data_IF_800688796562
#
_entry.id   IF_800688796562
#
_cell.length_a   1.000
_cell.length_b   1.000
_cell.length_c   1.000
_cell.angle_alpha   90.00
_cell.angle_beta   90.00
_cell.angle_gamma   90.00
#
_symmetry.space_group_name_H-M   'P 1'
#
loop_
_entity.id
_entity.type
_entity.pdbx_description
1 polymer ?
#
# COMPACT_ATOMS: atom_id res chain seq x y z
N UNK A 1 -0.46 -4.97 5.79
CA UNK A 1 0.03 -6.17 4.39
C UNK A 1 0.84 -6.64 4.32
N UNK A 2 2.31 -5.64 4.80
CA UNK A 2 3.89 -5.83 4.49
C UNK A 2 4.38 -6.13 5.66
N UNK A 3 3.72 -5.55 6.91
CA UNK A 3 4.47 -5.58 8.30
C UNK A 3 5.08 -6.94 8.33
N UNK A 4 5.94 -6.96 9.13
CA UNK A 4 6.94 -8.24 9.34
C UNK A 4 7.11 -9.16 8.50
N UNK A 5 7.51 -8.86 7.18
CA UNK A 5 7.91 -9.11 5.97
C UNK A 5 8.82 -9.55 5.71
N UNK A 6 9.81 -10.26 5.30
CA UNK A 6 11.22 -10.17 4.40
C UNK A 6 10.95 -9.60 3.42
N UNK A 7 11.74 -8.38 3.44
CA UNK A 7 12.09 -7.12 2.14
C UNK A 7 11.87 -8.02 0.54
N UNK A 8 12.48 -9.23 0.71
CA UNK A 8 12.35 -9.74 -0.79
C UNK A 8 10.68 -10.17 -0.86
N UNK A 9 10.40 -10.66 0.17
CA UNK A 9 8.88 -10.99 0.07
C UNK A 9 7.82 -9.87 -0.34
N UNK A 10 8.10 -8.84 0.40
CA UNK A 10 7.31 -7.54 0.48
C UNK A 10 7.14 -7.06 -1.07
N UNK A 11 8.90 -6.72 -1.73
CA UNK A 11 8.87 -6.41 -3.03
C UNK A 11 7.90 -7.25 -4.20
N UNK A 12 8.11 -8.29 -4.10
CA UNK A 12 7.15 -8.96 -5.09
C UNK A 12 5.65 -9.22 -4.77
N UNK A 13 5.40 -9.15 -3.32
CA UNK A 13 3.99 -9.17 -2.97
C UNK A 13 3.25 -7.64 -4.03
N UNK A 14 4.14 -6.58 -3.45
CA UNK A 14 3.50 -5.32 -4.43
C UNK A 14 3.91 -5.36 -5.76
N UNK A 15 4.59 -6.04 -6.22
CA UNK A 15 4.79 -5.92 -7.77
C UNK A 15 3.55 -6.94 -8.28
N UNK A 16 3.71 -8.17 -7.30
CA UNK A 16 1.89 -8.64 -7.84
C UNK A 16 0.76 -8.03 -7.64
N UNK A 17 1.08 -7.32 -6.74
CA UNK A 17 -0.05 -6.10 -6.65
C UNK A 17 -0.30 -5.72 -7.88
N UNK A 18 0.61 -5.04 -8.15
CA UNK A 18 0.78 -4.16 -9.76
C UNK A 18 0.62 -4.89 -11.07
N UNK A 19 0.38 -6.22 -10.61
CA UNK A 19 -0.19 -6.99 -12.17
C UNK A 19 -1.49 -7.75 -11.82
N UNK A 20 -1.87 -6.90 -10.76
CA UNK A 20 -3.56 -7.88 -10.42
C UNK A 20 -3.70 -8.79 -9.59
N UNK A 21 -2.13 -9.83 -9.61
CA UNK A 21 -2.35 -11.24 -9.36
C UNK A 21 -2.83 -11.29 -7.94
N UNK A 22 -2.43 -10.27 -6.96
CA UNK A 22 -2.84 -10.39 -5.68
C UNK A 22 -3.49 -8.85 -4.91
N UNK A 23 -4.57 -9.43 -4.62
CA UNK A 23 -5.39 -7.96 -4.02
C UNK A 23 -5.04 -7.29 -2.60
N UNK A 24 -4.81 -6.39 -2.41
CA UNK A 24 -4.54 -5.95 -0.77
C UNK A 24 -5.77 -6.18 0.11
N UNK A 25 -6.08 -6.95 1.29
CA UNK A 25 -6.76 -6.80 1.69
C UNK A 25 -7.57 -5.40 2.64
N UNK A 26 -9.11 -4.72 2.83
CA UNK A 26 -8.75 -3.37 3.51
C UNK A 26 -9.57 -3.86 4.82
N UNK A 27 -9.17 -3.52 6.22
CA UNK A 27 -9.69 -3.69 6.86
C UNK A 27 -10.23 -2.60 7.98
N UNK A 28 -10.15 -1.14 7.36
CA UNK A 28 -10.81 -0.15 8.04
C UNK A 28 -11.61 0.49 6.57
N UNK A 29 -10.87 0.86 5.81
CA UNK A 29 -11.51 1.82 4.69
C UNK A 29 -12.42 1.11 4.00
N UNK A 30 -13.99 0.59 4.05
CA UNK A 30 -14.36 -0.45 3.79
C UNK A 30 -15.82 0.36 2.85
N UNK A 31 -16.15 1.37 3.21
CA UNK A 31 -17.07 2.39 2.64
C UNK A 31 -17.27 2.03 0.94
N UNK A 32 -17.74 1.53 0.15
CA UNK A 32 -17.70 1.20 -0.79
C UNK A 32 -16.64 0.37 -1.25
N UNK A 33 -15.93 -0.48 -0.88
CA UNK A 33 -14.78 -0.91 -1.46
C UNK A 33 -15.41 -2.44 -2.26
N UNK A 34 -14.76 -2.60 -3.57
CA UNK A 34 -15.76 -3.95 -4.48
C UNK A 34 -15.45 -5.14 -3.27
N UNK A 35 -15.55 -6.44 -3.64
CA UNK A 35 -15.36 -7.89 -3.15
C UNK A 35 -14.45 -8.49 -4.24
N UNK A 36 -13.71 -9.41 -3.46
CA UNK A 36 -13.04 -10.28 -4.81
C UNK A 36 -12.50 -11.55 -3.66
N UNK A 37 -12.57 -12.85 -4.54
CA UNK A 37 -12.80 -13.61 -3.84
C UNK A 37 -10.62 -13.99 -3.05
N UNK A 38 -9.95 -13.26 -3.86
CA UNK A 38 -8.57 -13.22 -3.67
C UNK A 38 -8.12 -12.86 -1.98
N UNK A 39 -8.75 -11.66 -1.07
CA UNK A 39 -8.23 -11.68 0.07
C UNK A 39 -8.95 -12.67 0.90
N UNK A 40 -9.53 -14.00 0.72
CA UNK A 40 -10.30 -14.89 1.55
C UNK A 40 -9.22 -15.16 2.48
N UNK A 41 -8.16 -15.72 1.75
CA UNK A 41 -7.27 -16.63 2.96
C UNK A 41 -6.56 -15.47 4.09
N UNK A 42 -6.79 -13.90 3.74
CA UNK A 42 -6.26 -13.05 4.60
C UNK A 42 -7.11 -12.21 5.46
N UNK A 43 -8.37 -12.07 5.24
CA UNK A 43 -9.44 -11.04 5.71
C UNK A 43 -11.15 -11.78 4.94
N UNK A 44 -11.78 -11.86 6.52
CA UNK A 44 -12.93 -13.00 6.07
C UNK A 44 -14.10 -11.70 5.24
N UNK A 45 -14.23 -10.52 5.43
CA UNK A 45 -15.11 -9.88 5.05
C UNK A 45 -15.16 -9.74 3.63
N UNK A 46 -14.30 -10.23 2.64
CA UNK A 46 -14.26 -10.34 1.26
C UNK A 46 -13.67 -9.20 0.40
N UNK A 47 -13.61 -8.39 0.80
CA UNK A 47 -13.44 -7.02 0.30
C UNK A 47 -11.90 -6.53 0.05
N UNK A 48 -11.54 -6.37 -1.07
CA UNK A 48 -10.02 -6.11 -1.57
C UNK A 48 -9.95 -5.48 -2.99
N UNK A 49 -8.54 -4.77 -2.74
CA UNK A 49 -8.48 -3.79 -3.99
C UNK A 49 -6.93 -4.32 -4.03
N UNK A 50 -6.48 -3.41 -5.54
CA UNK A 50 -5.22 -3.17 -6.22
C UNK A 50 -5.11 -2.38 -5.93
N UNK A 51 -4.67 -1.03 -5.33
CA UNK A 51 -4.22 -0.36 -5.10
C UNK A 51 -2.88 0.58 -5.63
N UNK A 52 -2.79 0.17 -6.93
CA UNK A 52 -1.55 0.57 -8.14
C UNK A 52 -0.41 1.33 -7.26
N UNK A 53 -1.39 2.55 -7.53
CA UNK A 53 0.03 4.17 -7.30
C UNK A 53 -0.04 4.08 -5.87
N UNK A 54 -0.74 3.58 -4.86
CA UNK A 54 0.14 3.38 -3.35
C UNK A 54 1.17 2.14 -3.10
N UNK A 55 0.68 0.86 -4.34
CA UNK A 55 1.83 0.27 -4.22
C UNK A 55 3.57 0.71 -4.64
N UNK A 56 3.22 1.47 -5.78
CA UNK A 56 4.39 1.78 -6.40
C UNK A 56 4.83 2.73 -5.37
N UNK A 57 4.38 3.47 -4.91
CA UNK A 57 5.21 4.23 -3.95
C UNK A 57 5.99 4.11 -3.06
N UNK A 58 5.22 3.05 -1.99
CA UNK A 58 5.92 1.87 -1.34
C UNK A 58 6.98 1.67 -1.85
N UNK A 59 6.60 0.87 -3.37
CA UNK A 59 7.99 -0.04 -3.59
C UNK A 59 9.08 0.59 -3.43
N UNK A 60 8.88 2.00 -4.03
CA UNK A 60 10.25 3.42 -4.14
C UNK A 60 10.41 3.09 -2.69
N UNK A 61 9.61 3.68 -2.05
CA UNK A 61 10.56 3.91 -0.71
C UNK A 61 11.16 2.14 -0.29
N UNK A 62 10.80 1.46 -0.43
CA UNK A 62 11.00 -0.01 0.05
C UNK A 62 12.96 0.21 -0.58
N UNK A 63 13.08 0.22 -1.81
CA UNK A 63 13.99 0.40 -2.72
C UNK A 63 15.13 1.32 -2.00
N UNK A 64 14.44 2.74 -1.80
CA UNK A 64 15.25 3.62 -0.94
C UNK A 64 15.71 3.30 0.25
N UNK A 65 15.06 2.87 0.95
CA UNK A 65 15.46 2.28 2.26
C UNK A 65 16.49 0.48 2.28
N UNK A 66 16.45 -0.02 0.86
CA UNK A 66 17.76 -0.97 0.61
C UNK A 66 18.50 -0.49 0.37
N UNK A 67 18.56 0.50 -0.35
CA UNK A 67 19.98 1.63 -0.74
C UNK A 67 20.80 1.94 0.41
N UNK A 68 19.91 2.51 1.26
CA UNK A 68 20.32 3.11 2.95
C UNK A 68 20.96 1.64 3.79
N UNK A 69 20.51 0.77 3.71
CA UNK A 69 21.01 -0.48 4.20
C UNK A 69 22.04 -0.93 3.73
N UNK A 70 22.29 -0.99 2.23
CA UNK A 70 23.71 -1.26 1.69
C UNK A 70 24.54 -0.18 1.81
N UNK A 71 24.30 0.44 2.21
CA UNK A 71 25.40 2.14 2.24
C UNK A 71 25.86 2.10 3.47
N UNK A 72 25.21 1.26 4.42
CA UNK A 72 25.80 1.08 6.20
C UNK A 72 26.21 -0.63 6.30
N UNK A 73 26.42 -0.96 5.28
CA UNK A 73 26.49 -2.04 5.26
C UNK A 73 26.16 -3.18 6.12
N UNK A 74 24.69 -3.30 6.19
CA UNK A 74 23.67 -4.35 6.71
C UNK A 74 23.66 -5.72 5.54
N UNK A 75 23.32 -6.58 6.08
CA UNK A 75 23.04 -7.88 5.06
C UNK A 75 21.86 -7.44 5.04
N UNK A 76 21.81 -7.23 3.16
CA UNK A 76 20.34 -7.07 2.49
C UNK A 76 19.28 -8.68 2.67
N UNK A 77 20.10 -9.33 2.86
CA UNK A 77 19.12 -10.58 3.07
C UNK A 77 18.35 -11.30 3.80
N UNK A 78 19.03 -10.57 4.81
CA UNK A 78 18.28 -10.89 6.20
C UNK A 78 17.26 -9.84 6.45
N UNK A 79 16.82 -8.51 5.74
CA UNK A 79 16.22 -7.15 5.96
C UNK A 79 14.63 -7.94 5.92
N UNK A 80 14.63 -7.35 7.10
CA UNK A 80 12.87 -7.20 7.17
C UNK A 80 11.54 -5.97 7.38
N UNK A 81 10.83 -6.16 7.27
CA UNK A 81 10.12 -4.91 7.57
C UNK A 81 9.82 -4.59 8.96
N UNK A 82 10.06 -3.87 10.27
CA UNK A 82 9.84 -4.22 11.63
C UNK A 82 8.82 -3.45 12.03
N UNK A 83 8.63 -2.29 11.26
CA UNK A 83 7.54 -1.38 11.53
C UNK A 83 7.60 -0.19 10.42
N UNK A 84 6.07 0.09 9.77
CA UNK A 84 5.44 0.59 8.99
C UNK A 84 4.05 1.92 10.02
N UNK A 85 4.26 3.10 9.25
CA UNK A 85 3.16 3.90 9.92
C UNK A 85 3.08 4.66 8.76
N UNK A 86 1.89 5.29 8.73
CA UNK A 86 1.14 5.97 7.44
C UNK A 86 0.36 7.07 8.03
N UNK A 87 0.82 8.35 7.71
CA UNK A 87 0.08 9.56 8.62
C UNK A 87 -0.55 10.39 7.53
N UNK A 88 -1.48 11.49 7.64
CA UNK A 88 -1.92 12.02 6.73
C UNK A 88 -1.28 13.47 6.70
N UNK A 89 -0.99 13.63 5.48
CA UNK A 89 0.11 15.00 5.22
C UNK A 89 -1.04 15.94 4.81
N UNK A 90 -0.68 16.93 4.94
CA UNK A 90 -1.31 18.41 4.62
C UNK A 90 -2.36 18.36 3.66
N UNK A 91 -3.25 18.18 3.40
CA UNK A 91 -5.11 18.35 2.36
C UNK A 91 -4.01 19.68 1.47
N UNK A 92 -3.96 19.23 0.85
CA UNK A 92 -3.72 20.52 -0.67
C UNK A 92 -5.00 20.91 -0.97
N UNK A 93 -5.57 22.38 -0.99
CA UNK A 93 -6.91 22.84 -1.70
C UNK A 93 -6.84 23.08 -3.07
N UNK A 94 -8.12 22.15 -3.41
CA UNK A 94 -9.05 22.51 -5.01
C UNK A 94 -10.13 23.04 -4.45
N UNK A 95 -10.61 23.68 -5.85
CA UNK A 95 -12.16 23.89 -6.04
C UNK A 95 -12.83 23.39 -6.79
N UNK A 96 -13.72 22.30 -6.86
CA UNK A 96 -14.73 21.65 -7.93
C UNK A 96 -16.34 22.72 -7.90
N UNK A 97 -16.44 22.92 -8.94
CA UNK A 97 -17.55 23.37 -9.08
C UNK A 97 -19.00 22.49 -9.13
N UNK A 98 -20.13 22.84 -8.42
CA UNK A 98 -21.24 22.21 -8.61
C UNK A 98 -22.70 22.78 -9.14
N UNK A 99 -23.39 21.45 -9.72
CA UNK A 99 -24.92 22.06 -10.09
C UNK A 99 -25.51 22.64 -8.89
N UNK A 100 -26.31 23.56 -9.33
CA UNK A 100 -27.20 24.63 -8.45
C UNK A 100 -25.84 25.43 -7.46
N UNK A 101 -25.65 26.47 -7.21
CA UNK A 101 -24.77 27.51 -7.04
C UNK A 101 -24.68 26.92 -5.68
N UNK A 102 -24.25 26.17 -5.19
CA UNK A 102 -23.80 26.58 -3.65
C UNK A 102 -22.79 27.55 -3.56
N UNK A 103 -23.50 28.60 -3.09
CA UNK A 103 -22.40 29.62 -2.65
C UNK A 103 -21.82 29.38 -0.81
N UNK A 104 -20.90 29.84 -0.69
CA UNK A 104 -20.15 29.17 0.53
C UNK A 104 -21.15 29.12 1.81
#
# INVERSE_FOLDING_TARGET
AIRKLPLTKAKRYLEDVLSHKHAIPFWRFCGGVGRTAQPKNRHSNGQGCWPVESARFILDLLKNAESNAEVKSLDVDSLYISHILVNQAQKQRRRTYRAHKNQP
#
